data_IF_296478062261
#
_entry.id   IF_296478062261
#
_cell.length_a   1.000
_cell.length_b   1.000
_cell.length_c   1.000
_cell.angle_alpha   90.00
_cell.angle_beta   90.00
_cell.angle_gamma   90.00
#
_symmetry.space_group_name_H-M   'P 1'
#
loop_
_entity.id
_entity.type
_entity.pdbx_description
1 polymer ?
#
# COMPACT_ATOMS: atom_id res chain seq x y z
N UNK A 1 -9.82 6.50 1.99
CA UNK A 1 -10.89 6.38 1.25
C UNK A 1 -11.95 7.19 2.15
N UNK A 2 -13.28 7.64 0.77
CA UNK A 2 -14.22 8.48 2.18
C UNK A 2 -15.03 6.99 2.10
N UNK A 3 -15.70 6.69 2.92
CA UNK A 3 -17.01 5.91 3.38
C UNK A 3 -18.23 6.49 3.79
N UNK A 4 -19.16 6.61 3.61
CA UNK A 4 -20.68 6.91 4.05
C UNK A 4 -21.12 5.87 4.60
N UNK A 5 -20.89 5.69 5.90
CA UNK A 5 -22.14 4.96 6.80
C UNK A 5 -23.36 4.80 6.82
N UNK A 6 -24.64 4.57 7.12
CA UNK A 6 -25.73 3.80 6.61
C UNK A 6 -26.73 5.14 7.74
N UNK A 7 -25.65 5.82 8.82
CA UNK A 7 -26.57 7.07 9.84
C UNK A 7 -26.01 8.44 8.48
N UNK A 8 -25.46 8.09 7.36
CA UNK A 8 -25.28 9.59 6.49
C UNK A 8 -23.96 10.07 7.12
N UNK A 9 -23.53 9.52 7.81
CA UNK A 9 -21.61 10.13 8.42
C UNK A 9 -20.83 9.28 7.49
N UNK A 10 -20.43 10.59 7.26
CA UNK A 10 -18.58 10.19 6.10
C UNK A 10 -17.70 9.96 6.93
N UNK A 11 -17.01 8.84 6.73
CA UNK A 11 -15.83 8.54 7.85
C UNK A 11 -14.27 8.46 6.78
N UNK A 12 -13.34 9.08 7.60
CA UNK A 12 -11.99 8.46 6.35
C UNK A 12 -11.87 7.19 6.91
N UNK A 13 -11.26 6.13 5.93
CA UNK A 13 -10.43 4.72 6.00
C UNK A 13 -9.38 4.64 5.38
N UNK A 14 -8.27 4.12 6.67
CA UNK A 14 -7.04 3.71 5.79
C UNK A 14 -7.35 2.52 5.07
N UNK A 15 -7.28 2.05 3.97
CA UNK A 15 -7.28 0.93 3.20
C UNK A 15 -6.01 0.17 2.42
N UNK A 16 -6.19 -1.08 3.06
CA UNK A 16 -4.65 -1.98 2.17
C UNK A 16 -5.66 -3.01 1.45
N UNK A 17 -5.21 -3.58 0.39
CA UNK A 17 -5.68 -4.52 0.03
C UNK A 17 -4.80 -5.94 0.09
N UNK A 18 -6.24 -6.84 0.50
CA UNK A 18 -5.84 -8.68 0.94
C UNK A 18 -5.48 -9.05 -0.98
N UNK A 19 -4.49 -9.63 -0.95
CA UNK A 19 -4.48 -10.39 -2.20
C UNK A 19 -4.48 -9.47 -3.00
N UNK A 20 -3.09 -8.54 -3.22
CA UNK A 20 -3.15 -7.92 -4.20
C UNK A 20 -2.05 -8.81 -5.11
N UNK A 21 -2.17 -8.86 -6.23
CA UNK A 21 -1.47 -9.75 -7.13
C UNK A 21 -0.37 -8.75 -7.54
N UNK A 22 0.28 -9.06 -9.12
CA UNK A 22 1.19 -8.15 -9.18
C UNK A 22 0.64 -6.54 -9.41
N UNK A 23 1.61 -5.84 -8.64
CA UNK A 23 1.46 -4.67 -8.38
C UNK A 23 2.39 -3.79 -8.60
N UNK A 24 2.26 -2.68 -9.78
CA UNK A 24 3.40 -1.75 -9.94
C UNK A 24 3.57 -0.21 -9.07
N UNK A 25 4.86 -0.47 -8.06
CA UNK A 25 4.64 0.84 -7.12
C UNK A 25 4.66 1.92 -8.21
N UNK A 26 5.77 1.61 -9.02
CA UNK A 26 6.05 3.09 -9.85
C UNK A 26 4.81 3.45 -10.64
N UNK A 27 4.34 3.10 -11.51
CA UNK A 27 3.31 3.26 -12.29
C UNK A 27 1.61 3.34 -11.70
N UNK A 28 1.50 2.52 -10.92
CA UNK A 28 0.08 1.88 -10.20
C UNK A 28 -0.24 1.07 -10.88
N UNK A 29 -0.33 0.73 -11.74
CA UNK A 29 -0.91 -0.12 -12.93
C UNK A 29 -0.96 -2.21 -12.17
N UNK A 30 -1.65 -2.91 -12.27
CA UNK A 30 -1.84 -3.73 -11.75
C UNK A 30 -1.64 -4.66 -12.82
N UNK A 31 -1.23 -5.89 -12.64
CA UNK A 31 -0.79 -6.97 -13.58
C UNK A 31 0.48 -7.19 -14.33
N UNK A 32 1.47 -6.37 -13.55
CA UNK A 32 3.31 -6.00 -13.82
C UNK A 32 3.87 -6.14 -12.58
N UNK A 33 5.35 -6.27 -12.64
CA UNK A 33 6.38 -5.97 -11.13
C UNK A 33 7.38 -4.53 -11.93
N UNK A 34 7.71 -3.79 -11.30
CA UNK A 34 8.68 -2.95 -11.45
C UNK A 34 9.61 -2.94 -12.96
N UNK A 35 9.74 -4.63 -12.43
CA UNK A 35 11.13 -5.11 -13.39
C UNK A 35 10.36 -5.05 -14.84
N UNK A 36 9.50 -4.92 -15.29
CA UNK A 36 8.79 -5.31 -16.44
C UNK A 36 7.66 -4.04 -16.78
N UNK A 37 7.93 -2.76 -16.10
CA UNK A 37 7.58 -1.74 -16.31
C UNK A 37 8.45 -0.67 -17.12
N UNK A 38 8.16 -0.62 -18.37
CA UNK A 38 8.65 0.50 -19.41
C UNK A 38 8.55 1.86 -19.04
N UNK A 39 8.18 2.13 -18.13
CA UNK A 39 8.76 3.73 -17.07
C UNK A 39 9.23 3.10 -16.26
N UNK A 40 9.18 2.15 -15.34
CA UNK A 40 10.42 2.37 -13.91
C UNK A 40 11.92 1.97 -14.88
N UNK A 41 11.68 1.41 -15.60
CA UNK A 41 13.27 0.65 -16.25
C UNK A 41 13.99 1.97 -17.05
N UNK A 42 12.80 2.90 -17.22
CA UNK A 42 13.76 4.13 -17.63
C UNK A 42 13.87 5.11 -17.02
N UNK A 43 13.24 5.28 -15.71
CA UNK A 43 13.13 5.98 -14.68
C UNK A 43 14.77 5.96 -13.60
N UNK A 44 15.38 7.02 -13.32
CA UNK A 44 16.66 6.92 -12.24
C UNK A 44 15.83 6.79 -11.23
N UNK A 45 14.74 7.10 -11.08
CA UNK A 45 14.14 7.52 -9.41
C UNK A 45 13.98 6.26 -8.76
N UNK A 46 14.61 7.07 -7.33
CA UNK A 46 15.24 5.37 -6.07
C UNK A 46 13.16 5.13 -5.90
N UNK A 47 13.63 4.08 -5.30
CA UNK A 47 12.54 3.55 -4.64
C UNK A 47 11.52 4.34 -3.57
N UNK A 48 12.52 5.07 -3.07
CA UNK A 48 11.79 5.95 -1.65
C UNK A 48 10.71 6.77 -2.75
N UNK A 49 10.78 7.38 -3.52
CA UNK A 49 10.25 8.51 -3.90
C UNK A 49 8.81 7.74 -4.57
N UNK A 50 8.66 6.31 -4.88
CA UNK A 50 7.77 6.04 -6.20
C UNK A 50 6.64 6.09 -4.91
N UNK A 51 5.64 6.65 -5.91
CA UNK A 51 4.29 6.75 -5.55
C UNK A 51 3.45 6.49 -4.84
N UNK A 52 4.04 4.89 -4.69
CA UNK A 52 3.22 3.53 -4.05
C UNK A 52 3.86 2.54 -3.32
N UNK A 53 3.96 2.14 -2.52
CA UNK A 53 4.72 1.17 -1.77
C UNK A 53 3.77 -0.32 -1.11
N UNK A 54 4.95 -1.02 -0.28
CA UNK A 54 4.39 -2.42 0.18
C UNK A 54 3.29 -2.26 1.01
N UNK A 55 3.30 -0.42 1.65
CA UNK A 55 2.26 -0.14 2.63
C UNK A 55 0.60 -0.33 2.37
N UNK A 56 0.18 -0.72 0.50
CA UNK A 56 -0.84 -1.15 -0.10
C UNK A 56 -1.53 -2.22 0.54
N UNK A 57 -0.35 -3.43 0.68
CA UNK A 57 -1.19 -4.27 1.25
C UNK A 57 -1.11 -4.96 2.37
N UNK A 58 -2.31 -5.10 2.55
CA UNK A 58 -3.07 -6.00 4.18
C UNK A 58 -2.12 -7.28 4.53
N UNK A 59 -1.66 -7.08 5.34
CA UNK A 59 -0.98 -8.90 5.95
C UNK A 59 0.74 -9.38 5.85
N UNK A 60 1.35 -7.99 5.28
CA UNK A 60 2.69 -8.42 5.66
C UNK A 60 3.32 -7.45 7.16
N UNK A 61 3.05 -8.84 8.04
CA UNK A 61 3.54 -8.17 9.47
C UNK A 61 4.85 -8.04 9.09
N UNK A 62 6.22 -7.78 8.95
CA UNK A 62 7.30 -7.07 9.55
C UNK A 62 7.21 -8.26 10.34
N UNK A 63 7.94 -9.26 10.90
CA UNK A 63 8.06 -10.10 12.55
C UNK A 63 8.35 -9.19 13.20
N UNK A 64 7.52 -9.87 13.80
CA UNK A 64 7.33 -8.73 15.65
C UNK A 64 8.85 -9.45 16.39
N UNK A 65 10.21 -8.65 15.98
CA UNK A 65 10.75 -7.97 16.94
C UNK A 65 10.20 -7.41 17.95
N UNK A 66 10.23 -8.15 18.74
CA UNK A 66 9.09 -7.01 20.25
C UNK A 66 9.23 -5.48 20.41
N UNK A 67 8.18 -5.32 20.08
CA UNK A 67 6.86 -4.68 21.30
C UNK A 67 6.14 -4.42 20.10
N UNK A 68 4.58 -5.50 21.07
CA UNK A 68 3.64 -5.16 20.98
C UNK A 68 3.39 -3.86 22.17
N UNK A 69 3.38 -2.66 22.24
CA UNK A 69 3.05 -1.77 22.99
C UNK A 69 1.61 -1.31 22.77
N UNK A 70 0.40 -2.37 22.70
CA UNK A 70 -0.64 -1.71 23.25
C UNK A 70 -0.90 -0.08 24.16
N UNK A 71 -0.77 0.74 23.59
CA UNK A 71 -1.65 1.84 24.64
C UNK A 71 -2.95 2.51 24.31
N UNK A 72 -3.47 1.54 25.00
CA UNK A 72 -4.76 2.16 25.80
C UNK A 72 -5.07 2.87 26.45
N UNK A 73 -5.51 3.90 26.59
CA UNK A 73 -5.90 5.05 27.59
C UNK A 73 -5.05 5.79 27.72
#
# INVERSE_FOLDING_TARGET
MKLTKNDNTVSWVEFKYQRLGNFCYFCGIPGHLHKHCAAAVKSDIPIELWPYSDELRAGRKKSCGDRCTVVAQ
#
